data_IF_146433137258
#
_entry.id   IF_146433137258
#
_cell.length_a   1.000
_cell.length_b   1.000
_cell.length_c   1.000
_cell.angle_alpha   90.00
_cell.angle_beta   90.00
_cell.angle_gamma   90.00
#
_symmetry.space_group_name_H-M   'P 1'
#
loop_
_entity.id
_entity.type
_entity.pdbx_description
1 polymer ?
#
# COMPACT_ATOMS: atom_id res chain seq x y z
N UNK A 1 25.15 13.68 -8.10
CA UNK A 1 23.62 14.22 -6.66
C UNK A 1 24.50 14.20 -5.87
N UNK A 2 24.50 14.79 -4.71
CA UNK A 2 24.76 14.45 -3.75
C UNK A 2 24.39 13.68 -2.85
N UNK A 3 25.68 12.49 -2.14
CA UNK A 3 24.74 11.19 -1.33
C UNK A 3 24.93 11.76 0.04
N UNK A 4 23.43 11.18 0.90
CA UNK A 4 23.38 11.29 2.43
C UNK A 4 23.72 9.98 2.83
N UNK A 5 24.53 9.85 4.17
CA UNK A 5 24.95 8.86 5.13
C UNK A 5 23.42 7.85 5.81
N UNK A 6 23.10 6.51 5.51
CA UNK A 6 22.50 5.64 6.42
C UNK A 6 21.84 6.47 7.37
N UNK A 7 22.29 6.95 8.28
CA UNK A 7 22.40 7.46 9.48
C UNK A 7 21.39 8.90 9.24
N UNK A 8 21.75 9.53 8.20
CA UNK A 8 20.80 10.88 8.02
C UNK A 8 19.39 9.86 7.01
N UNK A 9 19.37 9.11 6.13
CA UNK A 9 18.33 8.24 5.85
C UNK A 9 17.46 7.57 6.84
N UNK A 10 17.80 7.14 8.11
CA UNK A 10 17.30 6.76 9.02
C UNK A 10 16.67 8.16 9.68
N UNK A 11 17.28 8.85 10.11
CA UNK A 11 16.84 10.25 10.68
C UNK A 11 15.73 10.94 10.24
N UNK A 12 15.72 11.16 8.40
CA UNK A 12 14.59 11.65 7.54
C UNK A 12 13.52 10.61 7.51
N UNK A 13 13.51 9.31 7.63
CA UNK A 13 12.34 8.33 7.60
C UNK A 13 11.88 8.44 8.65
N UNK A 14 12.36 8.15 10.27
CA UNK A 14 11.94 8.76 11.16
C UNK A 14 10.90 10.21 11.65
N UNK A 15 11.70 11.14 10.82
CA UNK A 15 11.41 12.22 11.00
C UNK A 15 9.77 12.49 10.27
N UNK A 16 9.48 11.82 9.13
CA UNK A 16 8.39 11.28 8.36
C UNK A 16 7.36 10.50 9.34
N UNK A 17 8.01 9.37 9.56
CA UNK A 17 7.09 8.71 10.34
C UNK A 17 6.39 8.85 11.54
N UNK A 18 6.79 9.61 12.16
CA UNK A 18 6.57 10.14 13.72
C UNK A 18 5.89 10.96 13.45
N UNK A 19 5.35 11.79 12.71
CA UNK A 19 3.94 12.36 12.48
C UNK A 19 3.15 11.12 12.08
N UNK A 20 2.70 10.12 11.86
CA UNK A 20 2.11 9.75 11.68
C UNK A 20 1.57 8.16 13.30
N UNK A 21 2.05 8.99 14.03
CA UNK A 21 1.84 8.64 15.30
C UNK A 21 0.62 8.96 15.57
N UNK A 22 -0.89 8.16 15.61
CA UNK A 22 -2.01 7.87 16.49
C UNK A 22 -2.86 8.40 14.95
N UNK A 23 -2.14 8.48 13.68
CA UNK A 23 -3.13 9.00 12.58
C UNK A 23 -3.85 7.92 11.90
N UNK A 24 -4.04 8.33 10.67
CA UNK A 24 -5.40 7.67 9.59
C UNK A 24 -4.46 7.12 8.80
N UNK A 25 -5.22 5.74 8.06
CA UNK A 25 -4.26 5.40 7.13
C UNK A 25 -5.83 5.16 6.44
N UNK A 26 -5.95 6.10 5.61
CA UNK A 26 -7.29 5.91 4.46
C UNK A 26 -7.07 5.08 3.24
N UNK A 27 -8.43 4.46 2.95
CA UNK A 27 -8.05 3.35 1.23
C UNK A 27 -9.11 4.08 0.45
N UNK A 28 -8.94 4.33 -0.51
CA UNK A 28 -9.39 5.10 -1.24
C UNK A 28 -9.86 3.99 -3.01
N UNK A 29 -10.43 4.31 -3.74
CA UNK A 29 -10.89 4.08 -4.85
C UNK A 29 -10.95 5.07 -6.18
N UNK A 30 -10.88 4.72 -7.41
CA UNK A 30 -10.95 5.82 -8.25
C UNK A 30 -9.40 6.13 -8.72
N UNK A 31 -9.02 7.95 -9.11
CA UNK A 31 -8.02 8.34 -10.03
C UNK A 31 -7.01 8.25 -8.69
N UNK A 32 -5.86 7.61 -8.90
CA UNK A 32 -4.54 7.91 -7.45
C UNK A 32 -4.77 9.58 -7.93
N UNK A 33 -4.28 10.15 -6.97
CA UNK A 33 -3.31 11.81 -6.92
C UNK A 33 -1.94 11.29 -7.57
N UNK A 34 -1.64 12.76 -7.82
CA UNK A 34 -0.15 12.46 -8.47
C UNK A 34 0.48 12.70 -7.40
N UNK A 35 0.32 13.18 -6.45
CA UNK A 35 1.13 13.44 -5.15
C UNK A 35 -0.09 13.34 -3.79
N UNK A 36 0.43 13.12 -2.68
CA UNK A 36 0.22 13.72 -1.54
C UNK A 36 -0.37 14.69 -1.60
N UNK A 37 0.31 15.56 -1.89
CA UNK A 37 -0.17 17.09 -1.86
C UNK A 37 -1.48 17.36 -2.73
N UNK A 38 -1.56 16.77 -3.29
CA UNK A 38 -2.83 16.87 -4.47
C UNK A 38 -4.00 16.71 -3.87
N UNK A 39 -5.17 17.19 -3.54
CA UNK A 39 -6.39 17.25 -3.02
C UNK A 39 -7.03 16.34 -4.00
N UNK A 40 -7.98 15.48 -2.72
CA UNK A 40 -8.99 14.45 -3.84
C UNK A 40 -9.77 14.89 -4.35
N UNK A 41 -10.37 14.55 -5.61
CA UNK A 41 -11.76 14.97 -6.06
C UNK A 41 -12.27 13.32 -6.79
N UNK A 42 -13.46 12.99 -6.57
CA UNK A 42 -14.02 12.27 -7.03
C UNK A 42 -13.39 10.96 -6.52
N UNK A 43 -12.56 10.69 -5.60
CA UNK A 43 -12.58 9.42 -4.97
C UNK A 43 -13.24 8.99 -3.77
N UNK A 44 -13.55 7.82 -3.96
CA UNK A 44 -14.45 7.24 -2.60
C UNK A 44 -13.70 6.43 -1.51
N UNK A 45 -13.81 6.82 -0.10
CA UNK A 45 -13.32 6.10 0.73
C UNK A 45 -13.66 4.46 0.77
N UNK A 46 -13.01 3.77 0.84
CA UNK A 46 -13.65 2.24 0.86
C UNK A 46 -13.22 2.09 2.44
N UNK A 47 -11.68 2.28 3.35
CA UNK A 47 -11.51 2.30 4.48
C UNK A 47 -10.86 2.77 5.39
N UNK A 48 -11.11 3.05 6.21
CA UNK A 48 -10.23 4.10 7.81
C UNK A 48 -9.69 3.27 8.71
N UNK A 49 -8.26 3.09 9.08
CA UNK A 49 -7.66 2.38 9.58
C UNK A 49 -6.86 3.46 10.80
N UNK A 50 -6.19 2.94 11.58
CA UNK A 50 -5.88 3.34 13.19
C UNK A 50 -4.52 3.43 12.93
N UNK A 51 -3.43 4.38 13.18
CA UNK A 51 -2.02 3.83 13.44
C UNK A 51 -1.84 4.12 15.52
N UNK A 52 -1.01 2.97 15.50
CA UNK A 52 -0.66 3.10 17.02
C UNK A 52 -0.31 4.27 17.63
N UNK A 53 0.00 5.16 18.84
CA UNK A 53 0.71 5.79 19.41
C UNK A 53 2.18 5.98 19.09
N UNK A 54 2.83 4.81 18.80
CA UNK A 54 3.56 4.50 18.09
C UNK A 54 3.53 4.13 16.56
N UNK A 55 3.42 4.76 16.02
CA UNK A 55 3.30 4.21 14.18
C UNK A 55 4.02 3.32 13.79
N UNK A 56 5.89 3.59 13.50
CA UNK A 56 6.41 3.24 13.15
C UNK A 56 7.69 2.31 14.13
N UNK A 57 8.43 1.63 13.95
CA UNK A 57 9.62 1.21 14.40
C UNK A 57 11.04 2.05 13.99
N UNK A 58 12.24 2.31 14.81
CA UNK A 58 13.15 3.29 14.01
C UNK A 58 13.49 2.78 13.16
N UNK A 59 13.96 3.45 11.93
CA UNK A 59 14.45 2.97 10.64
C UNK A 59 15.83 2.39 10.22
N UNK A 60 15.88 1.37 9.76
CA UNK A 60 17.16 0.95 9.83
C UNK A 60 17.17 0.58 8.11
N UNK A 61 18.35 1.24 7.45
CA UNK A 61 18.83 1.11 6.15
C UNK A 61 18.23 2.60 5.26
N UNK A 62 17.31 3.36 5.82
CA UNK A 62 16.73 4.34 5.64
C UNK A 62 15.13 3.78 5.31
N UNK A 63 14.55 2.34 5.58
CA UNK A 63 12.93 1.97 6.04
C UNK A 63 12.84 2.11 7.38
N UNK A 64 11.62 2.34 7.74
CA UNK A 64 10.66 2.36 8.95
C UNK A 64 9.57 1.59 8.79
N UNK A 65 9.47 0.44 9.39
CA UNK A 65 8.32 -0.43 9.35
C UNK A 65 7.64 0.17 10.24
N UNK A 66 6.24 0.17 10.00
CA UNK A 66 4.71 0.38 10.45
C UNK A 66 4.88 -0.37 11.87
N UNK A 67 4.00 -0.77 13.04
CA UNK A 67 3.85 -1.31 14.13
C UNK A 67 2.58 -1.93 13.63
N UNK A 68 1.88 -2.38 14.41
CA UNK A 68 0.60 -3.13 14.57
C UNK A 68 -0.46 -2.03 14.46
N UNK A 69 -1.28 -1.76 13.14
CA UNK A 69 -2.33 -0.85 12.67
C UNK A 69 -3.50 -1.62 12.97
N UNK A 70 -4.44 -0.53 13.66
CA UNK A 70 -5.40 -1.53 14.06
C UNK A 70 -6.77 -1.54 13.04
N UNK A 71 -6.96 -2.41 12.75
CA UNK A 71 -8.00 -2.92 11.76
C UNK A 71 -9.15 -1.79 11.59
N UNK A 72 -9.70 -1.57 10.37
CA UNK A 72 -11.21 -1.34 10.21
C UNK A 72 -11.46 -2.47 9.79
N UNK A 73 -13.01 -2.06 11.36
CA UNK A 73 -13.93 -3.33 11.43
C UNK A 73 -14.89 -3.74 10.89
N UNK A 74 -15.16 -2.69 9.70
CA UNK A 74 -16.62 -2.33 9.08
C UNK A 74 -16.44 -1.06 8.01
N UNK A 75 -15.90 -1.86 6.98
CA UNK A 75 -15.36 -1.19 6.03
C UNK A 75 -16.75 0.20 5.31
N UNK A 76 -16.49 1.00 4.74
CA UNK A 76 -17.36 2.21 4.48
C UNK A 76 -17.96 1.85 3.39
N UNK A 77 -17.07 0.99 1.99
CA UNK A 77 -18.06 1.39 0.76
C UNK A 77 -17.51 -0.18 0.16
N UNK A 78 -17.58 -0.51 -0.41
CA UNK A 78 -17.22 -1.75 -1.75
C UNK A 78 -16.33 -1.53 -2.54
N UNK A 79 -15.36 -1.94 -3.08
CA UNK A 79 -14.64 -1.59 -4.17
C UNK A 79 -13.07 -2.05 -4.01
N UNK A 80 -12.63 -2.22 -5.34
CA UNK A 80 -11.15 -2.18 -5.63
C UNK A 80 -10.13 -0.83 -5.69
N UNK A 81 -9.35 -0.78 -4.04
CA UNK A 81 -8.94 0.78 -3.62
C UNK A 81 -7.35 -0.11 -5.12
N UNK A 82 -7.02 1.37 -5.01
CA UNK A 82 -6.24 2.15 -6.25
C UNK A 82 -5.06 2.85 -5.38
N UNK A 83 -5.43 3.52 -4.51
CA UNK A 83 -4.34 4.22 -3.32
C UNK A 83 -4.73 4.18 -2.15
N UNK A 84 -3.89 4.36 -0.94
CA UNK A 84 -3.92 4.74 0.50
C UNK A 84 -3.12 5.90 0.97
N UNK A 85 -4.03 6.84 1.81
CA UNK A 85 -3.73 7.89 1.97
C UNK A 85 -2.89 8.05 3.69
N UNK A 86 -2.07 8.74 4.47
CA UNK A 86 -1.54 7.89 5.36
C UNK A 86 -1.75 9.95 5.85
N UNK A 87 -2.38 9.79 6.75
CA UNK A 87 -2.31 11.24 7.72
C UNK A 87 -2.09 11.76 9.26
N UNK A 88 -1.49 12.55 9.43
CA UNK A 88 -1.47 13.05 11.11
C UNK A 88 -2.53 12.68 11.72
N UNK A 89 -2.46 12.97 12.95
CA UNK A 89 -3.56 12.51 13.94
C UNK A 89 -4.21 13.63 13.79
N UNK A 90 -5.59 13.86 13.78
CA UNK A 90 -6.96 14.35 13.09
C UNK A 90 -7.48 14.33 11.60
N UNK A 91 -6.20 13.72 10.80
CA UNK A 91 -6.95 12.95 10.00
C UNK A 91 -7.10 14.31 8.45
N UNK A 92 -6.39 14.97 9.00
CA UNK A 92 -6.75 16.31 7.74
C UNK A 92 -5.54 16.12 6.98
N UNK A 93 -4.01 16.62 7.45
CA UNK A 93 -2.99 16.59 7.16
C UNK A 93 -2.40 15.46 6.24
N UNK A 94 -2.21 15.46 5.03
CA UNK A 94 -2.05 14.57 4.50
C UNK A 94 -0.23 14.01 4.84
N UNK A 95 0.39 13.01 4.58
CA UNK A 95 1.76 12.82 4.95
C UNK A 95 2.35 11.87 3.75
N UNK A 96 1.76 10.81 3.60
CA UNK A 96 2.26 10.19 2.65
C UNK A 96 0.92 9.72 1.99
N UNK A 97 1.70 9.14 0.15
CA UNK A 97 0.37 8.01 -0.43
C UNK A 97 1.03 6.52 -0.69
N UNK A 98 0.53 5.44 -1.03
CA UNK A 98 0.72 4.62 -0.90
C UNK A 98 0.03 3.89 -1.98
N UNK A 99 0.35 2.89 -3.06
CA UNK A 99 -0.35 2.57 -3.65
C UNK A 99 -0.93 1.18 -3.57
N UNK A 100 -2.23 1.11 -3.45
CA UNK A 100 -2.92 0.03 -2.67
C UNK A 100 -2.60 -1.67 -3.55
N UNK A 101 -2.04 -2.41 -2.80
CA UNK A 101 -2.06 -3.67 -2.97
C UNK A 101 -2.18 -5.14 -2.15
N UNK A 102 -2.66 -5.96 -2.26
CA UNK A 102 -3.20 -6.98 -1.56
C UNK A 102 -2.34 -8.35 -1.74
N UNK A 103 -2.08 -9.29 -0.82
CA UNK A 103 -1.61 -10.69 -0.74
C UNK A 103 -2.12 -11.02 -2.19
N UNK A 104 -1.83 -12.06 -3.26
CA UNK A 104 -1.74 -12.69 -4.40
C UNK A 104 -2.93 -13.73 -3.79
N UNK A 105 -3.67 -14.33 -4.44
CA UNK A 105 -4.49 -15.06 -3.92
C UNK A 105 -5.14 -15.86 -5.08
N UNK A 106 -4.94 -17.58 -5.21
CA UNK A 106 -4.62 -18.24 -6.65
C UNK A 106 -5.92 -17.83 -6.97
N UNK A 107 -7.03 -18.48 -8.05
CA UNK A 107 -8.23 -18.91 -8.67
C UNK A 107 -8.83 -17.33 -8.71
N UNK A 108 -8.24 -16.22 -8.51
CA UNK A 108 -9.05 -14.67 -8.16
C UNK A 108 -8.92 -14.18 -9.44
N UNK A 109 -9.99 -13.49 -9.74
CA UNK A 109 -10.20 -12.62 -11.11
C UNK A 109 -9.73 -11.17 -10.47
N UNK A 110 -8.85 -10.78 -11.34
CA UNK A 110 -8.08 -9.37 -11.69
C UNK A 110 -7.99 -8.66 -12.56
N UNK A 111 -8.27 -7.23 -11.82
CA UNK A 111 -9.04 -6.55 -13.09
C UNK A 111 -7.91 -5.68 -13.42
N UNK A 112 -7.48 -5.07 -14.41
CA UNK A 112 -6.11 -3.88 -14.86
C UNK A 112 -6.22 -2.92 -13.71
N UNK A 113 -4.94 -2.79 -13.11
CA UNK A 113 -4.49 -2.02 -12.33
C UNK A 113 -4.35 -2.16 -10.60
N UNK A 114 -5.18 -3.69 -10.44
CA UNK A 114 -5.03 -4.06 -9.41
C UNK A 114 -3.87 -4.49 -9.39
N UNK A 115 -2.92 -4.23 -7.83
CA UNK A 115 -2.02 -4.92 -7.50
C UNK A 115 -1.80 -5.87 -6.29
N UNK A 116 -0.80 -7.00 -6.58
CA UNK A 116 -0.75 -7.46 -5.47
C UNK A 116 0.42 -8.21 -5.10
N UNK A 117 0.86 -8.41 -3.84
CA UNK A 117 2.02 -8.54 -3.65
C UNK A 117 2.62 -10.00 -3.60
N UNK A 118 3.38 -10.83 -4.00
CA UNK A 118 3.90 -11.84 -3.38
C UNK A 118 5.28 -12.46 -3.60
N UNK A 119 6.06 -13.13 -2.61
CA UNK A 119 7.18 -12.99 -2.32
C UNK A 119 8.05 -11.68 -1.68
N UNK A 120 7.24 -10.73 -1.05
CA UNK A 120 7.68 -9.48 -0.88
C UNK A 120 7.72 -8.33 -2.24
N UNK A 121 7.54 -8.75 -3.32
CA UNK A 121 7.21 -8.06 -4.35
C UNK A 121 5.87 -7.51 -4.96
N UNK A 122 5.66 -6.35 -5.32
CA UNK A 122 4.19 -5.94 -5.70
C UNK A 122 4.45 -5.84 -7.11
N UNK A 123 3.30 -6.17 -7.80
CA UNK A 123 2.47 -6.40 -9.15
C UNK A 123 1.58 -5.67 -9.70
N UNK A 124 1.53 -5.18 -10.31
CA UNK A 124 0.10 -4.59 -11.41
C UNK A 124 -0.05 -5.34 -12.25
N UNK A 125 -1.41 -5.93 -12.41
CA UNK A 125 -2.46 -6.40 -13.56
C UNK A 125 -1.88 -5.22 -14.72
N UNK A 126 -1.78 -5.76 -15.72
CA UNK A 126 -1.49 -4.97 -16.98
C UNK A 126 -2.45 -5.95 -18.32
N UNK A 127 -3.13 -6.79 -18.05
CA UNK A 127 -3.96 -7.39 -19.05
C UNK A 127 -4.97 -8.16 -17.47
N UNK A 128 -6.25 -8.04 -17.41
CA UNK A 128 -7.52 -8.81 -16.68
C UNK A 128 -7.32 -9.88 -16.95
N UNK A 129 -7.82 -10.95 -15.79
CA UNK A 129 -8.05 -12.33 -15.91
C UNK A 129 -8.07 -13.11 -14.63
N UNK A 130 -8.15 -14.59 -14.71
CA UNK A 130 -8.21 -14.95 -13.40
C UNK A 130 -6.60 -15.64 -13.23
N UNK A 131 -6.25 -15.57 -12.20
CA UNK A 131 -4.70 -15.61 -11.50
C UNK A 131 -4.95 -17.36 -11.45
N UNK A 132 -3.46 -17.70 -11.40
CA UNK A 132 -3.56 -19.19 -11.80
C UNK A 132 -3.78 -19.93 -10.40
N UNK A 133 -3.74 -21.41 -10.16
CA UNK A 133 -4.18 -22.12 -9.31
C UNK A 133 -3.31 -22.03 -8.54
N UNK A 134 -2.06 -21.73 -8.35
CA UNK A 134 -1.05 -21.67 -7.53
C UNK A 134 0.30 -20.08 -8.18
N UNK A 135 1.44 -20.56 -7.41
CA UNK A 135 2.52 -19.71 -7.55
C UNK A 135 2.58 -18.28 -7.83
N UNK A 136 1.64 -17.77 -8.50
CA UNK A 136 1.36 -16.39 -8.56
C UNK A 136 2.71 -15.50 -9.51
N UNK A 137 2.63 -14.28 -9.47
CA UNK A 137 3.57 -13.01 -10.37
C UNK A 137 5.37 -14.05 -9.86
N UNK A 138 6.25 -13.63 -10.00
CA UNK A 138 7.63 -13.74 -10.12
C UNK A 138 8.41 -13.09 -10.91
N UNK A 139 9.44 -12.66 -10.62
CA UNK A 139 11.04 -12.24 -11.13
C UNK A 139 10.35 -10.87 -11.10
N UNK A 140 11.04 -9.64 -12.05
CA UNK A 140 11.21 -8.04 -11.75
C UNK A 140 10.46 -7.85 -13.20
N UNK A 141 10.07 -8.38 -14.17
CA UNK A 141 9.52 -7.87 -15.11
C UNK A 141 8.41 -7.28 -16.03
N UNK A 142 8.61 -6.53 -16.81
CA UNK A 142 7.28 -5.82 -17.16
C UNK A 142 6.22 -6.87 -18.04
N UNK A 143 6.25 -7.87 -17.92
CA UNK A 143 5.56 -9.00 -18.18
C UNK A 143 5.58 -10.21 -17.61
N UNK A 144 5.15 -10.66 -17.35
CA UNK A 144 4.83 -11.85 -16.31
C UNK A 144 3.23 -12.38 -16.38
N UNK A 145 3.27 -13.46 -17.04
CA UNK A 145 1.92 -14.21 -17.02
C UNK A 145 2.16 -15.33 -15.94
N UNK A 146 0.38 -14.77 -15.42
CA UNK A 146 0.01 -16.28 -14.26
C UNK A 146 -1.21 -16.59 -14.41
N UNK A 147 -1.66 -17.31 -15.05
CA UNK A 147 -3.27 -17.49 -15.30
C UNK A 147 -3.24 -17.04 -16.16
N UNK A 148 -4.35 -16.38 -16.73
CA UNK A 148 -5.31 -15.80 -17.31
C UNK A 148 -4.65 -14.01 -17.12
N UNK A 149 -4.16 -13.60 -16.45
CA UNK A 149 -3.42 -12.38 -15.98
C UNK A 149 -2.20 -12.09 -16.37
N UNK A 150 -1.75 -10.89 -17.25
CA UNK A 150 -0.38 -10.47 -16.79
C UNK A 150 -0.10 -9.60 -16.00
N UNK A 151 0.97 -9.35 -15.46
CA UNK A 151 1.61 -8.78 -14.32
C UNK A 151 3.09 -7.54 -14.57
N UNK A 152 3.04 -6.70 -14.67
CA UNK A 152 4.49 -5.53 -14.34
C UNK A 152 4.67 -6.11 -12.64
N UNK A 153 6.28 -6.50 -12.94
CA UNK A 153 6.85 -5.87 -11.79
C UNK A 153 6.60 -4.41 -11.09
N UNK A 154 6.49 -3.74 -10.17
CA UNK A 154 6.56 -1.96 -9.36
C UNK A 154 7.27 -2.24 -8.54
N UNK A 155 8.29 -3.06 -7.85
CA UNK A 155 9.00 -3.03 -7.02
C UNK A 155 8.56 -3.87 -5.85
N UNK A 156 9.77 -3.76 -4.30
CA UNK A 156 9.55 -4.32 -3.13
C UNK A 156 7.77 -3.47 -2.92
N UNK A 157 7.42 -4.41 -1.96
CA UNK A 157 6.14 -3.81 -1.54
C UNK A 157 6.19 -2.85 -0.30
N UNK A 158 5.44 -2.31 -0.59
CA UNK A 158 5.67 -0.51 0.56
C UNK A 158 4.14 -1.05 1.43
N UNK A 159 3.06 -1.80 1.09
CA UNK A 159 1.80 -1.94 1.72
C UNK A 159 1.37 -3.30 1.82
N UNK A 160 0.52 -4.00 2.20
CA UNK A 160 -0.16 -5.11 1.59
C UNK A 160 -1.29 -5.00 2.58
N UNK A 161 -2.47 -4.64 1.48
CA UNK A 161 -3.58 -5.24 2.77
C UNK A 161 -4.09 -6.68 2.50
N UNK A 162 -4.69 -7.47 3.29
CA UNK A 162 -5.15 -9.02 3.85
C UNK A 162 -6.19 -8.86 2.57
N UNK A 163 -6.37 -10.32 2.21
CA UNK A 163 -7.41 -10.50 1.41
C UNK A 163 -7.39 -10.09 0.46
N UNK A 164 -8.61 -10.42 -0.83
CA UNK A 164 -8.58 -9.85 -2.06
C UNK A 164 -8.87 -9.09 -3.02
N UNK A 165 -8.99 -8.32 -3.87
CA UNK A 165 -8.45 -7.38 -4.46
C UNK A 165 -10.16 -6.36 -4.27
N UNK A 166 -10.66 -6.44 -3.84
CA UNK A 166 -12.10 -6.25 -3.79
C UNK A 166 -11.82 -5.86 -2.16
N UNK A 167 -12.56 -4.69 -1.14
CA UNK A 167 -13.05 -4.28 0.16
C UNK A 167 -14.57 -4.73 -0.08
N UNK A 168 -14.85 -5.26 0.86
CA UNK A 168 -16.17 -5.27 0.98
C UNK A 168 -16.87 -4.61 2.03
N UNK A 169 -18.12 -3.36 1.74
CA UNK A 169 -18.63 -2.77 2.71
C UNK A 169 -18.73 -3.98 3.97
N UNK A 170 -18.97 -3.21 5.61
CA UNK A 170 -19.09 -3.50 6.49
C UNK A 170 -17.91 -5.07 6.37
N UNK A 171 -17.02 -5.68 6.00
CA UNK A 171 -16.14 -6.11 6.04
C UNK A 171 -14.60 -5.74 6.67
N UNK A 172 -14.05 -6.62 7.22
CA UNK A 172 -13.21 -6.03 7.89
C UNK A 172 -11.58 -5.45 7.23
N UNK A 173 -10.84 -5.14 7.29
CA UNK A 173 -9.57 -4.15 6.27
C UNK A 173 -8.53 -4.41 7.39
N UNK A 174 -7.23 -5.23 6.86
CA UNK A 174 -6.21 -5.52 7.63
C UNK A 174 -5.16 -4.83 6.61
N UNK A 175 -4.12 -4.64 7.45
CA UNK A 175 -2.86 -4.40 6.46
C UNK A 175 -1.49 -5.51 7.30
N UNK A 176 -1.28 -6.02 6.61
CA UNK A 176 -0.36 -7.34 7.05
C UNK A 176 1.10 -6.43 7.15
N UNK A 177 1.70 -5.81 5.94
CA UNK A 177 2.89 -5.35 6.30
C UNK A 177 2.61 -3.79 5.43
N UNK A 178 3.29 -2.72 5.84
CA UNK A 178 3.78 -0.91 5.63
C UNK A 178 4.94 -0.80 5.75
N UNK A 179 5.61 -0.47 4.90
CA UNK A 179 6.96 0.49 5.08
C UNK A 179 6.89 1.69 4.85
N UNK A 180 7.90 2.38 4.90
CA UNK A 180 7.78 3.72 4.71
C UNK A 180 9.41 3.79 4.24
N UNK A 181 9.62 4.80 3.25
CA UNK A 181 11.44 4.04 2.73
C UNK A 181 11.92 6.08 2.29
N UNK A 182 12.98 6.24 2.80
CA UNK A 182 13.66 7.42 2.28
C UNK A 182 14.30 6.58 1.50
N UNK A 183 14.46 7.69 0.21
CA UNK A 183 15.33 6.83 -1.39
C UNK A 183 16.87 7.43 -0.48
N UNK A 184 17.84 6.84 -1.40
CA UNK A 184 19.33 7.51 -1.02
C UNK A 184 19.32 8.16 -2.30
N UNK A 185 19.02 9.44 -1.70
CA UNK A 185 19.26 10.60 -2.94
C UNK A 185 20.81 10.40 -2.80
#
# INVERSE_FOLDING_TARGET
MPSITTANRNRAADAVTVRLNGGLLRVYTGTPPVDANTALSGNTLLAELTFGATAFAAATNGTAAANAITADSSADNTGRPTFARAFEAGGTTAVVDYRAAFSWIASTAYAIGDRVVNGGNQYRATAAGTAAASGGPTGIGATITDGGVTWAYEGVAEITFSGGPSIVQLGTVTVSSLTYTQSAS
#
